data_IF_347856945824
#
_entry.id   IF_347856945824
#
_cell.length_a   1.000
_cell.length_b   1.000
_cell.length_c   1.000
_cell.angle_alpha   90.00
_cell.angle_beta   90.00
_cell.angle_gamma   90.00
#
_symmetry.space_group_name_H-M   'P 1'
#
loop_
_entity.id
_entity.type
_entity.pdbx_description
1 polymer ?
#
# COMPACT_ATOMS: atom_id res chain seq x y z
N UNK A 1 16.41 -1.51 -5.97
CA UNK A 1 15.42 -0.82 -5.99
C UNK A 1 14.15 -1.55 -5.89
N UNK A 2 13.43 -1.19 -4.96
CA UNK A 2 11.86 -1.98 -5.30
C UNK A 2 11.03 -0.63 -4.83
N UNK A 3 9.94 -0.71 -5.52
CA UNK A 3 8.38 0.01 -5.03
C UNK A 3 7.42 -1.29 -4.52
N UNK A 4 7.26 -0.86 -3.43
CA UNK A 4 6.32 -1.03 -3.09
C UNK A 4 4.93 -0.46 -2.88
N UNK A 5 3.96 -1.02 -3.09
CA UNK A 5 2.44 -0.47 -3.57
C UNK A 5 1.62 -1.50 -2.83
N UNK A 6 0.81 -1.00 -1.75
CA UNK A 6 0.09 -1.47 -1.35
C UNK A 6 -1.56 -0.54 -0.91
N UNK A 7 -2.57 -1.66 -1.15
CA UNK A 7 -3.76 -1.49 -1.43
C UNK A 7 -4.57 -1.52 -0.12
N UNK A 8 -4.96 -0.62 0.92
CA UNK A 8 -5.25 -1.31 2.16
C UNK A 8 -6.34 -0.63 2.86
N UNK A 9 -7.22 -1.21 3.70
CA UNK A 9 -8.16 -0.35 4.35
C UNK A 9 -7.62 1.00 4.88
N UNK A 10 -8.01 1.84 4.80
CA UNK A 10 -7.95 3.19 5.20
C UNK A 10 -7.90 3.43 6.81
N UNK A 11 -8.21 2.11 7.42
CA UNK A 11 -8.56 2.36 8.64
C UNK A 11 -7.22 2.06 9.69
N UNK A 12 -6.49 1.08 8.80
CA UNK A 12 -5.16 0.65 8.70
C UNK A 12 -3.64 1.24 8.42
N UNK A 13 -4.56 2.99 8.05
CA UNK A 13 -2.88 3.07 8.05
C UNK A 13 -2.32 3.76 8.65
N UNK A 14 -2.87 4.03 10.21
CA UNK A 14 -1.67 4.28 10.93
C UNK A 14 -0.96 2.95 11.22
N UNK A 15 -1.29 2.01 11.84
CA UNK A 15 -0.76 1.03 12.33
C UNK A 15 0.22 0.82 10.85
N UNK A 16 0.08 0.75 9.78
CA UNK A 16 1.25 0.18 8.75
C UNK A 16 2.19 1.39 9.08
N UNK A 17 2.00 2.67 9.26
CA UNK A 17 2.94 3.86 9.34
C UNK A 17 3.75 3.30 10.54
N UNK A 18 3.40 3.06 11.71
CA UNK A 18 4.07 3.11 12.71
C UNK A 18 4.65 1.78 12.76
N UNK A 19 4.10 0.53 12.31
CA UNK A 19 5.35 -1.39 11.96
C UNK A 19 6.21 -0.31 11.27
N UNK A 20 6.04 0.09 10.08
CA UNK A 20 7.10 0.68 9.11
C UNK A 20 8.29 1.38 9.46
N UNK A 21 7.87 2.42 10.68
CA UNK A 21 8.77 3.47 11.49
C UNK A 21 9.60 2.72 12.36
N UNK A 22 9.04 1.67 13.41
CA UNK A 22 9.96 0.81 13.53
C UNK A 22 11.25 -0.25 12.78
N UNK A 23 10.78 -0.57 11.61
CA UNK A 23 12.00 -1.28 11.01
C UNK A 23 12.62 -0.31 10.02
N UNK A 24 12.84 1.26 10.70
CA UNK A 24 13.27 2.29 10.20
C UNK A 24 12.86 2.68 8.66
N UNK A 25 11.88 2.26 8.15
CA UNK A 25 10.98 2.67 6.66
C UNK A 25 10.57 4.08 7.29
N UNK A 26 10.72 4.88 6.83
CA UNK A 26 9.51 6.17 7.05
C UNK A 26 9.33 6.96 6.17
N UNK A 27 9.78 7.13 4.66
CA UNK A 27 9.23 7.28 3.36
C UNK A 27 7.70 7.08 2.94
N UNK A 28 7.13 7.70 2.34
CA UNK A 28 6.20 6.72 1.90
C UNK A 28 5.23 8.07 1.20
N UNK A 29 4.59 7.60 -0.03
CA UNK A 29 3.44 8.24 -0.71
C UNK A 29 2.20 7.91 -0.47
N UNK A 30 1.63 8.72 0.21
CA UNK A 30 0.03 8.28 0.12
C UNK A 30 -1.17 8.87 -0.35
N UNK A 31 -2.25 7.69 -1.00
CA UNK A 31 -3.33 8.45 -2.00
C UNK A 31 -4.56 8.20 -1.40
N UNK A 32 -5.68 8.46 -1.69
CA UNK A 32 -6.73 8.04 -1.29
C UNK A 32 -7.42 7.42 -2.59
N UNK A 33 -8.02 6.40 -2.58
CA UNK A 33 -8.27 5.58 -3.86
C UNK A 33 -9.33 5.13 -3.90
N UNK A 34 -10.06 4.55 -4.93
CA UNK A 34 -11.50 3.75 -4.50
C UNK A 34 -11.36 2.48 -5.64
N UNK A 35 -11.38 1.30 -4.68
CA UNK A 35 -11.24 0.10 -5.30
C UNK A 35 -12.84 -0.18 -6.24
N UNK A 36 -12.70 -1.23 -6.74
CA UNK A 36 -13.85 -1.67 -7.40
C UNK A 36 -13.34 -3.55 -7.75
N UNK A 37 -14.18 -4.05 -7.01
CA UNK A 37 -14.07 -6.10 -6.97
C UNK A 37 -15.23 -6.49 -6.15
N UNK A 38 -14.99 -6.99 -6.40
CA UNK A 38 -15.88 -8.31 -5.57
C UNK A 38 -16.05 -8.27 -3.95
N UNK A 39 -16.70 -7.80 -3.70
CA UNK A 39 -16.85 -7.53 -1.91
C UNK A 39 -18.19 -7.98 -1.65
N UNK A 40 -18.09 -9.64 -1.69
CA UNK A 40 -19.34 -9.99 -1.29
C UNK A 40 -20.34 -9.59 0.07
N UNK A 41 -21.02 -9.63 0.15
CA UNK A 41 -21.79 -8.90 1.89
C UNK A 41 -21.97 -7.85 1.49
N UNK A 42 -21.41 -6.92 0.71
CA UNK A 42 -21.86 -5.63 0.12
C UNK A 42 -22.93 -5.84 -0.57
N UNK A 43 -23.64 -6.32 -1.47
CA UNK A 43 -24.05 -6.15 -2.63
C UNK A 43 -25.72 -6.44 -2.13
N UNK A 44 -25.53 -7.82 -1.16
CA UNK A 44 -26.49 -8.54 -0.99
C UNK A 44 -27.52 -7.78 0.37
N UNK A 45 -26.82 -7.10 0.48
CA UNK A 45 -27.76 -6.17 1.87
C UNK A 45 -28.53 -5.03 1.72
N UNK A 46 -28.71 -4.45 0.44
CA UNK A 46 -29.15 -3.72 0.01
C UNK A 46 -30.88 -4.32 -1.59
N UNK A 47 -30.60 -5.38 -1.11
CA UNK A 47 -31.88 -5.85 -1.51
C UNK A 47 -31.42 -5.16 -3.15
N UNK A 48 -32.58 -4.42 -3.99
CA UNK A 48 -32.78 -4.09 -4.95
C UNK A 48 -31.89 -3.17 -5.51
N UNK A 49 -31.20 -2.73 -4.64
CA UNK A 49 -29.97 -1.81 -4.79
C UNK A 49 -28.46 -2.22 -4.65
N UNK A 50 -28.38 -3.31 -5.03
CA UNK A 50 -27.17 -3.80 -4.77
C UNK A 50 -25.93 -3.59 -5.51
N UNK A 51 -26.50 -2.59 -7.10
CA UNK A 51 -25.69 -1.88 -7.82
C UNK A 51 -25.16 -1.00 -7.11
N UNK A 52 -25.32 -0.29 -6.03
CA UNK A 52 -24.80 0.87 -5.81
C UNK A 52 -23.64 1.11 -5.17
N UNK A 53 -23.07 -0.45 -4.43
CA UNK A 53 -21.36 -0.57 -4.30
C UNK A 53 -20.92 -0.92 -5.09
N UNK A 54 -20.53 0.10 -5.98
CA UNK A 54 -19.44 -0.30 -6.67
C UNK A 54 -17.76 0.27 -6.21
N UNK A 55 -17.76 1.36 -5.65
CA UNK A 55 -16.61 1.53 -5.65
C UNK A 55 -16.21 2.06 -3.81
N UNK A 56 -15.27 1.34 -3.25
CA UNK A 56 -14.87 0.84 -1.71
C UNK A 56 -14.03 2.26 -1.68
N UNK A 57 -13.71 2.82 -0.74
CA UNK A 57 -12.74 4.10 -0.63
C UNK A 57 -11.29 2.84 0.25
N UNK A 58 -10.25 3.24 -0.35
CA UNK A 58 -9.05 2.79 -0.11
C UNK A 58 -8.10 3.20 0.09
N UNK A 59 -6.89 2.82 0.83
CA UNK A 59 -5.88 4.28 0.40
C UNK A 59 -3.92 2.82 -0.01
N UNK A 60 -3.90 4.03 -0.62
CA UNK A 60 -2.26 3.48 -1.55
C UNK A 60 -1.67 4.00 -0.66
N UNK A 61 -0.16 2.81 -0.51
CA UNK A 61 1.02 3.43 0.17
C UNK A 61 1.84 3.05 -0.80
N UNK A 62 2.25 3.85 -1.46
CA UNK A 62 3.84 3.55 -2.33
C UNK A 62 5.45 3.98 -1.68
N UNK A 63 6.15 2.99 -1.30
CA UNK A 63 7.15 3.11 -1.03
C UNK A 63 8.51 2.72 -1.57
N UNK A 64 9.39 3.43 -2.11
CA UNK A 64 10.78 3.20 -2.51
C UNK A 64 11.87 2.24 -1.77
N UNK A 65 12.44 0.85 -1.94
CA UNK A 65 13.20 0.52 -0.92
C UNK A 65 14.71 -0.10 -1.52
N UNK A 66 15.22 -0.17 -0.71
CA UNK A 66 16.50 -1.32 -1.56
C UNK A 66 15.74 -2.40 -1.81
N UNK A 67 16.59 -3.54 -2.01
CA UNK A 67 16.31 -4.85 -2.24
C UNK A 67 16.26 -5.31 -0.84
N UNK A 68 17.45 -5.13 -0.07
CA UNK A 68 17.47 -5.59 1.57
C UNK A 68 16.49 -5.45 2.35
N UNK A 69 15.91 -4.25 1.98
CA UNK A 69 14.53 -3.82 2.79
C UNK A 69 13.30 -4.85 2.70
N UNK A 70 13.07 -5.04 1.14
CA UNK A 70 11.99 -4.97 0.72
C UNK A 70 11.18 -6.59 1.43
N UNK A 71 11.79 -6.86 2.10
CA UNK A 71 11.14 -8.55 2.26
C UNK A 71 10.48 -8.10 3.85
N UNK A 72 11.07 -7.24 4.14
CA UNK A 72 10.66 -6.72 5.85
C UNK A 72 9.62 -5.83 5.88
N UNK A 73 9.65 -4.98 4.60
CA UNK A 73 8.17 -3.72 4.19
C UNK A 73 7.20 -4.90 4.23
N UNK A 74 7.11 -5.23 3.33
CA UNK A 74 6.41 -6.31 2.72
C UNK A 74 5.76 -7.02 3.95
N UNK A 75 6.80 -7.97 4.79
CA UNK A 75 5.47 -8.31 5.63
C UNK A 75 5.35 -7.61 7.20
N UNK A 76 5.68 -6.08 7.31
CA UNK A 76 4.97 -5.39 8.12
C UNK A 76 3.99 -4.78 7.64
N UNK A 77 3.82 -4.68 6.26
CA UNK A 77 2.55 -4.45 5.55
C UNK A 77 1.24 -5.53 6.02
N UNK A 78 1.76 -6.35 5.33
CA UNK A 78 0.73 -7.52 5.59
C UNK A 78 0.36 -7.59 7.14
N UNK A 79 1.35 -8.07 7.98
CA UNK A 79 0.96 -7.38 9.70
C UNK A 79 0.37 -6.52 9.79
N UNK A 80 0.22 -5.99 9.82
CA UNK A 80 -0.01 -4.63 9.80
C UNK A 80 -1.43 -3.97 9.39
N UNK A 81 -1.96 -4.55 8.48
CA UNK A 81 -2.93 -4.29 7.32
C UNK A 81 -4.29 -5.36 7.62
N UNK A 82 -3.70 -6.79 7.69
CA UNK A 82 -4.42 -7.80 7.47
C UNK A 82 -5.36 -7.53 8.91
N UNK A 83 -6.53 -7.99 8.50
CA UNK A 83 -7.91 -7.96 9.38
C UNK A 83 -8.39 -9.64 9.30
N UNK A 84 -7.73 -10.34 8.07
CA UNK A 84 -8.21 -11.73 8.02
C UNK A 84 -9.61 -11.64 6.95
N UNK A 85 -10.07 -10.54 6.47
CA UNK A 85 -11.21 -10.33 6.12
C UNK A 85 -11.23 -10.09 4.89
N UNK A 86 -12.00 -9.92 3.93
CA UNK A 86 -12.11 -9.78 2.60
C UNK A 86 -12.43 -8.54 2.22
N UNK A 87 -11.54 -8.02 1.21
CA UNK A 87 -11.04 -6.18 1.31
C UNK A 87 -10.11 -5.76 1.93
N UNK A 88 -9.15 -7.06 2.53
CA UNK A 88 -7.59 -6.07 3.28
C UNK A 88 -6.62 -5.69 2.09
N UNK A 89 -7.08 -6.32 0.70
CA UNK A 89 -6.39 -5.59 -0.15
C UNK A 89 -5.33 -6.70 -0.69
N UNK A 90 -3.75 -6.23 -1.21
CA UNK A 90 -2.86 -6.23 -2.02
C UNK A 90 -1.66 -5.51 -1.56
N UNK A 91 -0.83 -6.18 -1.51
CA UNK A 91 0.62 -5.43 -2.25
C UNK A 91 1.09 -6.06 -3.66
N UNK A 92 1.78 -5.33 -4.41
CA UNK A 92 2.35 -4.84 -5.36
C UNK A 92 3.91 -4.76 -5.37
N UNK A 93 4.68 -5.54 -5.94
CA UNK A 93 6.22 -5.08 -5.93
C UNK A 93 6.76 -4.85 -7.68
N UNK A 94 7.64 -3.61 -7.53
CA UNK A 94 7.97 -3.73 -9.25
C UNK A 94 9.32 -3.10 -8.79
N UNK A 95 10.02 -3.72 -9.98
CA UNK A 95 11.52 -3.16 -9.96
C UNK A 95 11.50 -1.56 -10.21
N UNK A 96 12.43 -1.18 -9.45
CA UNK A 96 12.36 0.13 -10.08
C UNK A 96 13.80 0.93 -11.01
N UNK A 97 14.12 0.65 -12.04
CA UNK A 97 14.91 0.96 -13.23
C UNK A 97 16.11 2.00 -12.36
N UNK A 98 15.11 3.28 -12.46
CA UNK A 98 16.26 4.78 -11.94
C UNK A 98 15.21 5.72 -10.52
N UNK A 99 15.53 6.29 -10.21
CA UNK A 99 15.21 7.43 -9.37
C UNK A 99 15.72 7.93 -9.63
N UNK A 100 15.26 9.37 -9.58
CA UNK A 100 16.34 10.66 -9.55
C UNK A 100 15.80 12.36 -8.47
N UNK A 101 16.50 12.28 -7.93
CA UNK A 101 16.07 13.75 -6.97
C UNK A 101 16.33 14.71 -7.58
N UNK A 102 14.30 15.19 -7.64
CA UNK A 102 14.30 16.79 -8.59
C UNK A 102 14.92 17.98 -7.91
N UNK A 103 15.36 18.19 -6.60
CA UNK A 103 16.11 19.26 -6.18
C UNK A 103 17.81 19.01 -6.20
N UNK A 104 18.16 17.88 -6.64
CA UNK A 104 19.78 18.41 -6.84
C UNK A 104 20.04 17.04 -7.95
N UNK A 105 19.47 16.30 -8.90
CA UNK A 105 19.45 15.66 -10.06
C UNK A 105 20.50 14.77 -9.66
N UNK A 106 20.50 14.16 -8.10
CA UNK A 106 20.97 12.78 -8.37
C UNK A 106 20.84 11.37 -8.36
N UNK A 107 20.94 10.71 -8.90
CA UNK A 107 20.50 9.33 -8.92
C UNK A 107 20.65 8.44 -7.80
N UNK A 108 19.26 8.30 -7.56
CA UNK A 108 19.24 7.27 -6.23
C UNK A 108 19.82 6.43 -6.10
N UNK A 109 20.29 5.39 -6.95
CA UNK A 109 20.30 4.11 -7.05
C UNK A 109 21.51 3.91 -6.75
N UNK A 110 22.45 5.30 -6.27
CA UNK A 110 24.22 5.18 -5.63
C UNK A 110 23.69 5.48 -4.27
N UNK A 111 22.62 5.75 -3.67
CA UNK A 111 22.20 6.26 -2.19
C UNK A 111 21.45 5.64 -1.74
N UNK A 112 21.37 5.98 -0.40
CA UNK A 112 20.56 4.75 0.52
C UNK A 112 18.91 5.69 0.38
N UNK A 113 17.96 4.69 0.03
CA UNK A 113 16.64 5.19 0.38
C UNK A 113 16.01 4.40 1.16
#
# INVERSE_FOLDING_TARGET
MKKIEAIIKPFKLEEVKQGLAKIGSYGMTVSEVKGFGQQKGHTELYRGAEYEVDFIPKTKIEIIVSEEMAASVIETIEQKAKTGKIGDGKIFVYDVEQAVRIRTGQTLSLIHI
#
